data_IF_511504515208
#
_entry.id   IF_511504515208
#
_cell.length_a   1.000
_cell.length_b   1.000
_cell.length_c   1.000
_cell.angle_alpha   90.00
_cell.angle_beta   90.00
_cell.angle_gamma   90.00
#
_symmetry.space_group_name_H-M   'P 1'
#
loop_
_entity.id
_entity.type
_entity.pdbx_description
1 polymer ?
#
# COMPACT_ATOMS: atom_id res chain seq x y z
N UNK A 1 3.43 -39.28 22.35
CA UNK A 1 4.78 -40.04 21.61
C UNK A 1 4.09 -39.57 19.99
N UNK A 2 4.55 -38.89 18.76
CA UNK A 2 4.27 -38.63 17.77
C UNK A 2 3.79 -39.71 17.27
N UNK A 3 2.92 -40.32 16.47
CA UNK A 3 2.78 -41.39 15.97
C UNK A 3 3.87 -41.58 14.53
N UNK A 4 4.28 -41.87 14.60
CA UNK A 4 5.57 -42.19 13.37
C UNK A 4 4.34 -42.96 12.14
N UNK A 5 3.94 -41.70 11.44
CA UNK A 5 3.08 -42.42 10.24
C UNK A 5 4.57 -43.26 9.51
N UNK A 6 4.20 -44.53 9.16
CA UNK A 6 5.48 -45.47 8.72
C UNK A 6 5.37 -45.62 7.76
N UNK A 7 3.89 -45.88 6.96
CA UNK A 7 3.42 -45.35 5.26
C UNK A 7 4.11 -44.07 4.98
N UNK A 8 4.04 -43.49 5.22
CA UNK A 8 4.42 -41.96 4.95
C UNK A 8 6.15 -42.20 4.42
N UNK A 9 6.99 -42.61 5.24
CA UNK A 9 8.52 -43.08 5.92
C UNK A 9 9.18 -44.02 5.25
N UNK A 10 8.46 -44.89 4.68
CA UNK A 10 8.81 -46.01 3.89
C UNK A 10 7.91 -45.33 2.14
N UNK A 11 7.44 -44.29 1.64
CA UNK A 11 7.15 -43.74 0.34
C UNK A 11 7.97 -42.96 0.72
N UNK A 12 8.46 -41.82 1.35
CA UNK A 12 9.73 -41.14 1.26
C UNK A 12 10.82 -41.71 0.92
N UNK A 13 11.29 -42.64 1.13
CA UNK A 13 12.49 -43.44 1.18
C UNK A 13 12.70 -44.71 0.14
N UNK A 14 11.44 -45.06 -0.44
CA UNK A 14 11.19 -46.02 -1.95
C UNK A 14 12.38 -45.56 -2.70
N UNK A 15 11.99 -44.07 -3.23
CA UNK A 15 13.09 -43.95 -5.02
C UNK A 15 14.59 -44.83 -4.10
N UNK A 16 15.03 -43.81 -3.11
CA UNK A 16 16.19 -44.21 -2.57
C UNK A 16 16.87 -45.31 -2.56
N UNK A 17 15.62 -46.38 -2.16
CA UNK A 17 15.85 -48.10 -2.55
C UNK A 17 16.25 -48.41 -3.70
N UNK A 18 14.87 -47.84 -4.62
CA UNK A 18 15.11 -48.00 -6.08
C UNK A 18 16.70 -47.75 -6.49
N UNK A 19 17.20 -46.81 -6.34
CA UNK A 19 18.17 -45.66 -6.81
C UNK A 19 19.19 -46.60 -6.55
N UNK A 20 19.28 -46.53 -5.20
CA UNK A 20 20.38 -47.52 -4.54
C UNK A 20 20.69 -49.19 -4.63
N UNK A 21 19.74 -49.84 -5.14
CA UNK A 21 19.52 -51.01 -5.45
C UNK A 21 19.56 -50.92 -6.86
N UNK A 22 19.65 -50.14 -7.60
CA UNK A 22 20.17 -50.33 -9.00
C UNK A 22 21.39 -49.64 -9.11
N UNK A 23 22.09 -48.33 -8.44
CA UNK A 23 23.97 -48.24 -8.20
C UNK A 23 24.47 -49.43 -7.61
N UNK A 24 23.93 -50.85 -7.51
CA UNK A 24 24.69 -52.09 -7.22
C UNK A 24 25.02 -52.63 -8.64
N UNK A 25 25.17 -52.16 -9.35
CA UNK A 25 25.58 -52.56 -10.83
C UNK A 25 26.89 -51.68 -10.92
N UNK A 26 27.12 -50.29 -10.28
CA UNK A 26 28.39 -50.12 -10.18
C UNK A 26 29.43 -50.48 -9.32
N UNK A 27 29.18 -51.77 -8.11
CA UNK A 27 29.83 -52.58 -7.70
C UNK A 27 30.22 -53.66 -8.17
N UNK A 28 29.16 -54.05 -9.21
CA UNK A 28 29.09 -55.37 -10.16
C UNK A 28 29.95 -55.05 -11.14
N UNK A 29 30.15 -53.99 -11.82
CA UNK A 29 31.05 -53.51 -12.91
C UNK A 29 32.48 -53.77 -12.47
N UNK A 30 32.56 -52.81 -11.24
CA UNK A 30 33.80 -53.23 -11.02
C UNK A 30 34.41 -54.50 -10.47
N UNK A 31 33.41 -55.26 -9.97
CA UNK A 31 33.81 -56.58 -9.71
C UNK A 31 34.46 -57.48 -11.33
N UNK A 32 33.54 -57.19 -11.86
CA UNK A 32 33.41 -57.75 -13.31
C UNK A 32 34.40 -57.55 -14.66
N UNK A 33 34.85 -56.14 -14.13
CA UNK A 33 36.41 -55.74 -14.94
C UNK A 33 37.69 -56.68 -14.38
N UNK A 34 38.05 -57.07 -15.45
CA UNK A 34 39.68 -57.72 -15.59
C UNK A 34 40.52 -56.63 -14.96
N UNK A 35 41.30 -57.02 -13.74
CA UNK A 35 42.63 -57.07 -13.34
C UNK A 35 42.93 -56.87 -11.81
N UNK A 36 44.32 -57.37 -11.42
CA UNK A 36 44.93 -57.77 -9.60
C UNK A 36 44.37 -56.47 -9.12
N UNK A 37 44.90 -55.36 -9.66
CA UNK A 37 45.37 -53.88 -9.55
C UNK A 37 43.75 -52.69 -9.46
N UNK A 38 43.67 -51.48 -8.64
CA UNK A 38 43.03 -50.97 -9.06
C UNK A 38 42.95 -49.93 -10.06
N UNK A 39 44.11 -49.83 -11.02
CA UNK A 39 44.88 -49.16 -12.04
C UNK A 39 43.98 -50.02 -13.17
N UNK A 40 44.26 -51.23 -13.01
CA UNK A 40 44.16 -52.09 -13.88
C UNK A 40 42.59 -52.28 -14.45
N UNK A 41 41.83 -52.23 -13.23
CA UNK A 41 40.17 -53.03 -13.57
C UNK A 41 39.91 -51.42 -13.74
N UNK A 42 40.52 -50.35 -13.30
CA UNK A 42 39.79 -48.99 -13.97
C UNK A 42 39.94 -49.06 -15.18
N UNK A 43 41.08 -49.21 -16.22
CA UNK A 43 40.99 -49.40 -17.65
C UNK A 43 40.29 -50.42 -18.20
N UNK A 44 39.96 -51.39 -17.08
CA UNK A 44 38.96 -52.30 -18.33
C UNK A 44 37.69 -52.25 -17.72
N UNK A 45 37.10 -51.05 -17.19
CA UNK A 45 35.84 -51.14 -16.65
C UNK A 45 34.32 -51.29 -17.01
N UNK A 46 35.07 -50.39 -18.68
CA UNK A 46 33.70 -50.36 -19.70
C UNK A 46 33.31 -51.43 -20.17
N UNK A 47 33.87 -52.64 -19.79
CA UNK A 47 34.30 -54.25 -20.28
C UNK A 47 33.11 -54.58 -18.72
N UNK A 48 33.58 -54.33 -17.69
CA UNK A 48 32.80 -54.80 -16.58
C UNK A 48 31.35 -53.90 -16.70
N UNK A 49 31.47 -53.19 -16.84
CA UNK A 49 30.23 -52.18 -17.22
C UNK A 49 29.02 -52.93 -18.09
N UNK A 50 29.82 -53.30 -19.46
CA UNK A 50 28.93 -54.24 -20.46
C UNK A 50 28.63 -55.65 -19.98
N UNK A 51 29.36 -56.40 -19.42
CA UNK A 51 28.88 -57.48 -18.46
C UNK A 51 27.91 -57.11 -17.29
N UNK A 52 28.08 -56.01 -16.60
CA UNK A 52 27.15 -55.45 -15.58
C UNK A 52 25.54 -55.75 -16.22
N UNK A 53 26.13 -54.86 -17.51
CA UNK A 53 24.57 -54.66 -18.01
C UNK A 53 23.64 -55.33 -18.74
N UNK A 54 24.39 -56.58 -19.05
CA UNK A 54 23.88 -57.51 -19.91
C UNK A 54 22.33 -58.13 -19.26
N UNK A 55 22.47 -58.41 -17.90
CA UNK A 55 21.06 -58.70 -17.36
C UNK A 55 20.36 -56.73 -16.43
N UNK A 56 19.20 -56.77 -16.54
CA UNK A 56 18.60 -55.25 -15.90
C UNK A 56 18.08 -55.68 -14.31
N UNK A 57 18.65 -57.01 -14.14
CA UNK A 57 18.20 -56.62 -12.17
C UNK A 57 19.68 -56.42 -11.45
N UNK A 58 19.08 -55.68 -10.20
CA UNK A 58 20.49 -55.55 -9.37
C UNK A 58 21.49 -56.53 -9.25
N UNK A 59 22.55 -56.50 -8.92
CA UNK A 59 23.27 -57.56 -8.54
C UNK A 59 23.35 -57.39 -6.71
N UNK A 60 23.33 -58.65 -6.32
CA UNK A 60 22.97 -59.19 -4.51
C UNK A 60 24.03 -59.85 -4.17
N UNK A 61 25.10 -59.30 -4.54
CA UNK A 61 26.27 -60.10 -4.08
C UNK A 61 27.17 -58.94 -2.98
N UNK A 62 27.39 -59.36 -1.83
CA UNK A 62 27.44 -58.90 -0.87
C UNK A 62 28.46 -57.32 -0.73
N UNK A 63 29.46 -57.58 -1.45
CA UNK A 63 30.24 -55.97 -1.68
C UNK A 63 29.11 -55.37 -2.59
N UNK A 64 28.68 -55.85 -3.45
CA UNK A 64 28.03 -54.58 -4.65
C UNK A 64 26.64 -54.10 -3.98
N UNK A 65 26.09 -54.72 -3.16
CA UNK A 65 24.59 -54.38 -2.24
C UNK A 65 25.45 -52.98 -1.14
N UNK A 66 26.79 -53.06 -0.93
CA UNK A 66 27.18 -52.29 0.13
C UNK A 66 27.10 -50.83 -0.80
N UNK A 67 27.73 -51.04 -2.16
CA UNK A 67 27.87 -50.15 -2.55
C UNK A 67 26.55 -49.34 -3.31
N UNK A 68 25.60 -50.06 -3.53
CA UNK A 68 24.29 -49.49 -3.77
C UNK A 68 23.93 -48.31 -2.35
N UNK A 69 23.81 -49.76 -1.48
CA UNK A 69 23.52 -48.94 0.08
C UNK A 69 24.38 -47.97 0.44
N UNK A 70 25.06 -47.31 0.07
CA UNK A 70 26.11 -45.96 0.33
C UNK A 70 25.60 -44.83 -0.72
N UNK A 71 25.47 -45.59 -1.97
CA UNK A 71 25.10 -44.34 -3.14
C UNK A 71 23.74 -44.30 -2.73
N UNK A 72 22.70 -45.00 -2.41
CA UNK A 72 21.21 -44.17 -2.23
C UNK A 72 21.51 -43.36 -0.59
N UNK A 73 22.03 -43.95 0.27
CA UNK A 73 22.09 -43.14 1.74
C UNK A 73 22.84 -41.90 1.76
N UNK A 74 23.89 -41.68 0.33
CA UNK A 74 24.30 -40.52 0.20
C UNK A 74 24.12 -39.36 -0.92
N UNK A 75 22.77 -40.18 -1.78
CA UNK A 75 21.76 -38.99 -2.43
C UNK A 75 20.50 -38.87 -1.30
N UNK A 76 20.37 -39.69 -0.68
CA UNK A 76 19.36 -39.55 0.57
C UNK A 76 20.02 -37.67 1.55
N UNK A 77 21.49 -38.67 1.77
CA UNK A 77 22.01 -37.44 2.83
C UNK A 77 22.09 -36.19 2.06
N UNK A 78 22.12 -35.97 0.69
CA UNK A 78 22.21 -35.07 -0.12
C UNK A 78 21.09 -33.90 -0.30
N UNK A 79 20.19 -34.80 -0.65
CA UNK A 79 18.80 -34.19 -0.68
C UNK A 79 18.12 -33.95 0.37
N UNK A 80 18.51 -34.46 1.36
CA UNK A 80 17.64 -34.07 3.36
C UNK A 80 18.84 -32.60 3.40
N UNK A 81 20.02 -32.70 2.94
CA UNK A 81 21.02 -31.38 3.54
C UNK A 81 20.60 -30.04 2.42
N UNK A 82 20.13 -30.33 1.07
CA UNK A 82 19.34 -29.32 0.01
C UNK A 82 17.78 -28.98 0.80
N UNK A 83 16.78 -29.89 1.42
CA UNK A 83 15.86 -29.40 1.60
C UNK A 83 15.70 -28.50 2.85
N UNK A 84 16.77 -29.32 3.78
CA UNK A 84 17.03 -28.22 5.00
C UNK A 84 17.28 -27.05 4.54
N UNK A 85 17.81 -26.69 3.55
CA UNK A 85 18.64 -25.52 3.79
C UNK A 85 17.16 -24.73 2.45
N UNK A 86 16.32 -25.41 1.91
CA UNK A 86 15.52 -24.82 1.42
C UNK A 86 14.27 -24.03 1.79
N UNK A 87 14.67 -22.77 2.89
CA UNK A 87 13.90 -21.57 3.19
C UNK A 87 14.03 -20.50 2.53
N UNK A 88 12.80 -19.65 2.60
CA UNK A 88 12.85 -18.21 2.18
C UNK A 88 13.77 -17.22 3.15
N UNK A 89 14.64 -17.80 2.77
CA UNK A 89 16.21 -16.73 3.79
C UNK A 89 16.20 -15.29 2.88
N UNK A 90 16.27 -14.56 4.02
CA UNK A 90 17.35 -12.81 3.49
C UNK A 90 18.56 -13.27 4.30
N UNK A 91 19.50 -13.68 3.97
CA UNK A 91 20.93 -13.95 3.96
C UNK A 91 21.66 -13.08 3.93
N UNK A 92 22.04 -12.01 5.11
CA UNK A 92 23.07 -11.07 4.82
C UNK A 92 22.39 -9.93 5.23
N UNK A 93 20.66 -9.66 5.60
CA UNK A 93 20.04 -9.29 6.07
C UNK A 93 20.59 -7.33 6.07
N UNK A 94 20.77 -6.53 5.19
CA UNK A 94 21.51 -5.17 5.42
C UNK A 94 20.60 -4.25 5.51
N UNK A 95 20.76 -3.18 6.27
CA UNK A 95 19.91 -1.93 6.53
C UNK A 95 19.02 -1.43 5.88
N UNK A 96 17.72 -1.56 6.71
CA UNK A 96 16.71 -1.52 6.42
C UNK A 96 15.95 -2.25 5.73
N UNK A 97 16.07 -3.49 6.30
CA UNK A 97 15.20 -4.89 6.16
C UNK A 97 13.80 -4.83 7.23
N UNK A 98 12.95 -4.87 6.39
CA UNK A 98 11.69 -5.19 7.21
C UNK A 98 11.02 -6.54 7.60
N UNK A 99 10.70 -6.24 8.72
CA UNK A 99 9.96 -7.02 9.25
C UNK A 99 8.52 -6.94 9.87
N UNK A 100 7.73 -7.69 10.37
CA UNK A 100 6.56 -7.96 11.04
C UNK A 100 6.79 -7.28 12.29
N UNK A 101 6.51 -5.64 12.70
CA UNK A 101 6.61 -5.30 14.17
C UNK A 101 5.46 -5.87 14.93
N UNK A 102 5.85 -5.46 16.19
CA UNK A 102 5.16 -6.14 17.57
C UNK A 102 4.67 -4.89 18.34
N UNK A 103 3.83 -4.90 19.31
CA UNK A 103 3.68 -4.05 20.56
C UNK A 103 4.61 -2.82 21.03
N UNK A 104 5.55 -4.17 21.65
CA UNK A 104 7.01 -3.52 21.67
C UNK A 104 7.71 -2.45 20.77
N UNK A 105 7.61 -2.84 20.03
CA UNK A 105 8.31 -2.05 18.61
C UNK A 105 7.75 -1.04 18.89
N UNK A 106 6.67 -0.25 18.61
CA UNK A 106 5.67 0.85 18.59
C UNK A 106 5.60 1.38 20.33
N UNK A 107 5.71 1.21 20.94
CA UNK A 107 5.54 1.42 22.85
C UNK A 107 6.57 2.69 22.89
N UNK A 108 7.69 3.05 22.15
CA UNK A 108 8.29 4.12 22.28
C UNK A 108 7.22 5.31 21.42
N UNK A 109 6.83 5.29 20.65
CA UNK A 109 6.02 6.11 19.82
C UNK A 109 4.75 6.34 20.53
N UNK A 110 4.09 5.49 21.81
CA UNK A 110 2.82 6.14 22.35
C UNK A 110 3.06 6.48 23.33
N UNK A 111 1.96 7.44 23.78
CA UNK A 111 1.78 8.47 24.59
C UNK A 111 0.98 7.92 25.68
N UNK A 112 1.27 7.97 26.95
CA UNK A 112 0.81 7.21 28.22
C UNK A 112 -0.76 7.47 28.36
N UNK A 113 -1.31 8.68 28.29
CA UNK A 113 -2.84 9.02 27.79
C UNK A 113 -3.51 7.82 26.62
N UNK A 114 -4.00 7.34 26.81
CA UNK A 114 -5.05 6.94 25.58
C UNK A 114 -5.39 8.11 24.64
N UNK A 115 -6.12 9.13 24.90
CA UNK A 115 -6.65 10.48 24.27
C UNK A 115 -5.37 10.86 23.43
N UNK A 116 -4.32 11.01 23.91
CA UNK A 116 -3.20 11.66 23.12
C UNK A 116 -2.62 10.55 21.86
N UNK A 117 -3.37 9.73 22.05
CA UNK A 117 -3.27 9.16 20.82
C UNK A 117 -3.84 8.94 19.12
N UNK A 118 -2.99 8.88 18.05
CA UNK A 118 -3.67 8.18 17.28
C UNK A 118 -3.80 6.36 17.03
N UNK A 119 -5.22 6.28 16.90
CA UNK A 119 -5.76 4.64 16.70
C UNK A 119 -5.21 3.70 15.74
N UNK A 120 -4.53 3.07 15.85
CA UNK A 120 -4.24 2.39 14.55
C UNK A 120 -4.58 1.00 14.40
N UNK A 121 -4.50 0.17 15.64
CA UNK A 121 -4.99 -1.39 15.93
C UNK A 121 -5.55 -1.13 17.07
N UNK A 122 -5.87 -2.66 17.50
CA UNK A 122 -6.38 -2.72 18.94
C UNK A 122 -5.21 -2.17 19.22
N UNK A 123 -3.76 -2.63 19.50
CA UNK A 123 -2.30 -2.40 20.47
C UNK A 123 -1.62 -1.37 19.72
N UNK A 124 -1.69 -1.17 18.66
CA UNK A 124 -0.83 -0.39 17.81
C UNK A 124 -1.50 1.09 18.34
N UNK A 125 -0.47 2.08 18.66
CA UNK A 125 -1.23 3.96 18.55
C UNK A 125 0.26 4.56 18.43
N UNK A 126 -0.66 5.82 17.64
CA UNK A 126 0.76 6.69 17.98
C UNK A 126 0.34 8.22 18.24
N UNK A 127 1.29 8.22 18.99
CA UNK A 127 1.53 9.76 19.79
C UNK A 127 1.09 10.70 18.49
N UNK A 128 0.20 11.95 19.28
CA UNK A 128 -0.34 13.02 18.75
C UNK A 128 0.58 14.12 18.39
N UNK A 129 2.23 13.93 19.92
CA UNK A 129 3.38 14.65 20.19
C UNK A 129 4.06 14.74 18.73
N UNK A 130 4.33 16.35 18.85
CA UNK A 130 5.03 16.77 17.54
C UNK A 130 6.57 16.80 17.53
N UNK A 131 6.71 16.68 18.88
CA UNK A 131 7.98 17.21 19.41
C UNK A 131 8.74 16.39 20.74
N UNK A 132 8.31 15.30 20.62
CA UNK A 132 8.58 14.41 21.47
C UNK A 132 10.48 15.15 21.98
N UNK A 133 10.25 14.59 23.34
CA UNK A 133 12.12 14.60 23.94
C UNK A 133 13.30 13.78 23.06
N UNK A 134 12.67 12.56 22.83
CA UNK A 134 13.82 12.07 21.91
C UNK A 134 13.32 12.10 20.15
N UNK A 135 13.68 12.73 19.54
CA UNK A 135 13.52 13.40 18.43
C UNK A 135 13.51 12.27 17.70
N UNK A 136 14.12 10.79 17.94
CA UNK A 136 13.92 9.68 17.22
C UNK A 136 13.18 9.14 17.08
N UNK A 137 11.70 9.35 17.87
CA UNK A 137 10.51 8.81 18.06
C UNK A 137 9.27 9.77 17.32
N UNK A 138 10.12 11.27 16.77
CA UNK A 138 8.93 11.64 16.24
C UNK A 138 8.70 11.27 15.08
N UNK A 139 7.40 11.01 14.51
CA UNK A 139 7.03 10.61 13.26
C UNK A 139 5.81 11.46 12.96
N UNK A 140 5.61 11.18 11.70
CA UNK A 140 4.72 11.75 10.50
C UNK A 140 3.08 10.81 11.37
N UNK A 141 2.29 12.27 11.08
CA UNK A 141 0.66 11.25 11.60
C UNK A 141 -0.29 11.03 10.58
N UNK A 142 0.58 11.10 9.08
CA UNK A 142 -0.63 10.98 8.05
C UNK A 142 -0.43 9.82 8.01
N UNK A 143 -1.82 8.89 8.16
CA UNK A 143 -1.78 7.15 7.82
C UNK A 143 -2.59 7.48 6.64
N UNK A 144 -2.32 6.02 5.75
CA UNK A 144 -2.96 5.63 4.87
C UNK A 144 -3.30 4.61 4.77
N UNK A 145 -4.56 4.40 5.09
CA UNK A 145 -5.55 3.04 4.91
C UNK A 145 -5.93 2.29 3.96
N UNK A 146 -5.02 1.20 3.81
CA UNK A 146 -5.51 0.64 2.27
C UNK A 146 -6.22 -0.59 2.78
N UNK A 147 -7.52 -0.79 1.92
CA UNK A 147 -8.48 -1.68 2.18
C UNK A 147 -9.49 -1.56 1.00
N UNK A 148 -9.84 -3.28 0.92
CA UNK A 148 -11.09 -3.22 -0.39
C UNK A 148 -12.35 -2.70 0.12
N UNK A 149 -13.71 -3.03 -1.06
CA UNK A 149 -14.87 -2.51 -0.64
C UNK A 149 -15.17 -3.60 0.62
N UNK A 150 -16.13 -3.27 1.49
CA UNK A 150 -16.51 -3.63 2.59
C UNK A 150 -15.53 -4.36 3.82
N UNK A 151 -13.75 -4.16 3.49
CA UNK A 151 -13.12 -4.34 4.43
C UNK A 151 -13.21 -3.35 6.01
N UNK A 152 -14.03 -2.56 5.92
CA UNK A 152 -14.58 -2.11 7.57
C UNK A 152 -13.52 -0.81 7.89
N UNK A 153 -12.58 -0.21 6.63
CA UNK A 153 -12.06 1.34 6.76
C UNK A 153 -12.63 2.41 7.87
N UNK A 154 -14.03 2.12 7.61
CA UNK A 154 -14.70 3.39 8.14
C UNK A 154 -15.02 3.52 9.58
N UNK A 155 -15.76 1.36 9.92
CA UNK A 155 -16.28 0.98 11.01
C UNK A 155 -14.93 0.89 12.24
N UNK A 156 -13.56 0.09 11.88
CA UNK A 156 -12.78 -0.43 12.39
C UNK A 156 -11.40 0.96 12.80
N UNK A 157 -11.15 2.17 11.42
CA UNK A 157 -9.96 2.86 11.43
C UNK A 157 -11.10 4.58 12.21
N UNK A 158 -11.68 4.98 10.99
CA UNK A 158 -12.09 6.02 11.13
C UNK A 158 -12.95 6.27 12.41
N UNK A 159 -14.48 5.60 12.61
CA UNK A 159 -15.43 5.77 13.68
C UNK A 159 -14.09 6.05 14.48
N UNK A 160 -13.61 5.24 15.04
CA UNK A 160 -12.75 4.77 16.90
C UNK A 160 -12.36 5.86 16.44
N UNK A 161 -11.58 6.68 15.85
CA UNK A 161 -10.57 8.27 15.98
C UNK A 161 -11.35 9.54 16.01
N UNK A 162 -12.60 9.08 15.26
CA UNK A 162 -13.47 10.19 15.78
C UNK A 162 -14.11 10.13 17.27
N UNK A 163 -14.73 8.85 17.59
CA UNK A 163 -14.96 8.50 18.51
C UNK A 163 -14.42 8.71 19.95
N UNK A 164 -13.35 8.74 19.71
CA UNK A 164 -12.14 9.47 20.63
C UNK A 164 -12.08 11.10 20.96
N UNK A 165 -12.83 11.77 20.65
CA UNK A 165 -12.92 13.01 20.48
C UNK A 165 -11.64 13.89 20.78
N UNK A 166 -11.82 14.91 21.08
CA UNK A 166 -10.20 15.91 21.53
C UNK A 166 -9.74 14.79 22.69
N UNK A 167 -8.44 15.18 23.01
CA UNK A 167 -7.70 15.52 24.52
C UNK A 167 -7.37 16.40 24.77
N UNK A 168 -6.86 16.34 26.10
CA UNK A 168 -7.06 17.99 27.06
C UNK A 168 -5.54 18.56 26.48
N UNK A 169 -4.54 17.49 26.16
CA UNK A 169 -3.25 17.98 26.02
C UNK A 169 -3.26 18.27 24.17
N UNK A 170 -4.40 17.58 23.16
CA UNK A 170 -4.25 18.07 22.00
C UNK A 170 -5.58 18.14 21.82
N UNK A 171 -5.57 19.56 21.28
CA UNK A 171 -7.28 19.32 20.97
C UNK A 171 -7.42 19.22 19.73
N UNK A 172 -8.78 18.90 19.10
CA UNK A 172 -8.87 17.74 17.36
C UNK A 172 -10.04 18.83 16.88
N UNK A 173 -9.84 19.12 15.48
CA UNK A 173 -10.96 20.09 14.94
C UNK A 173 -10.85 18.92 13.89
N UNK A 174 -11.66 18.24 13.73
CA UNK A 174 -12.46 17.42 12.17
C UNK A 174 -12.70 17.79 11.04
N UNK A 175 -12.06 17.41 10.15
CA UNK A 175 -12.68 17.87 8.92
C UNK A 175 -12.92 16.09 8.23
N UNK A 176 -13.97 16.33 7.81
CA UNK A 176 -14.37 14.51 7.46
C UNK A 176 -15.45 14.70 5.57
N UNK A 177 -14.96 14.14 4.94
CA UNK A 177 -15.59 13.66 3.79
C UNK A 177 -15.95 12.67 4.74
N UNK A 178 -17.90 12.43 3.95
CA UNK A 178 -18.95 11.83 4.33
C UNK A 178 -19.48 11.56 3.10
N UNK A 179 -19.23 10.70 2.10
CA UNK A 179 -19.68 10.59 0.99
C UNK A 179 -20.78 10.20 1.06
N UNK A 180 -21.39 9.54 1.70
CA UNK A 180 -22.77 8.21 2.52
C UNK A 180 -23.41 8.90 3.26
N UNK A 181 -22.95 10.00 4.25
CA UNK A 181 -23.93 10.85 5.05
C UNK A 181 -23.82 9.72 6.30
N UNK A 182 -23.53 8.67 6.66
CA UNK A 182 -23.75 8.08 7.72
C UNK A 182 -22.86 8.34 8.88
N UNK A 183 -21.31 8.87 8.75
CA UNK A 183 -20.73 9.41 9.89
C UNK A 183 -21.37 10.13 10.69
N UNK A 184 -21.78 11.60 10.06
CA UNK A 184 -22.86 12.65 10.75
C UNK A 184 -23.49 11.58 11.76
N UNK A 185 -24.28 10.82 11.03
CA UNK A 185 -25.72 9.60 11.42
C UNK A 185 -24.90 8.98 12.57
N UNK A 186 -23.73 8.43 12.68
CA UNK A 186 -23.34 7.57 14.06
C UNK A 186 -22.52 8.20 14.88
N UNK A 187 -21.75 9.05 14.69
CA UNK A 187 -20.60 9.76 15.54
C UNK A 187 -21.35 11.44 15.93
N UNK A 188 -22.12 12.13 15.48
CA UNK A 188 -22.39 13.45 15.29
C UNK A 188 -23.33 13.84 16.43
N UNK A 189 -23.84 13.08 17.22
CA UNK A 189 -24.49 13.40 18.85
C UNK A 189 -23.29 12.71 19.91
N UNK A 190 -22.68 11.72 19.68
CA UNK A 190 -21.47 11.88 20.77
C UNK A 190 -20.62 13.13 19.87
N UNK A 191 -19.91 13.96 18.79
CA UNK A 191 -19.07 14.74 19.10
C UNK A 191 -20.31 16.25 19.69
N UNK A 192 -20.74 16.36 19.58
CA UNK A 192 -21.85 17.29 20.29
C UNK A 192 -22.13 17.42 21.80
N UNK A 193 -22.33 16.31 22.49
CA UNK A 193 -22.12 15.77 23.54
C UNK A 193 -21.05 16.30 24.23
N UNK A 194 -19.54 15.90 23.54
CA UNK A 194 -18.27 16.73 23.91
C UNK A 194 -18.10 18.09 23.23
N UNK A 195 -18.81 18.88 23.36
CA UNK A 195 -18.77 20.14 22.59
C UNK A 195 -18.42 20.18 21.25
N UNK A 196 -18.18 19.66 21.02
CA UNK A 196 -17.95 19.92 19.29
C UNK A 196 -19.16 20.67 18.34
N UNK A 197 -18.59 22.08 17.92
CA UNK A 197 -19.90 22.85 16.97
C UNK A 197 -19.35 21.97 15.68
N UNK A 198 -20.57 20.91 15.51
CA UNK A 198 -20.32 20.33 13.65
C UNK A 198 -20.86 22.03 12.67
N UNK A 199 -20.42 21.41 11.81
CA UNK A 199 -20.73 22.11 10.35
C UNK A 199 -20.67 20.92 9.41
N UNK A 200 -22.11 21.51 8.71
CA UNK A 200 -22.10 20.60 7.78
C UNK A 200 -22.37 21.04 6.23
N UNK A 201 -21.04 20.79 5.31
CA UNK A 201 -21.25 21.14 3.95
C UNK A 201 -21.94 19.68 2.85
N UNK A 202 -23.26 20.21 2.47
CA UNK A 202 -24.15 19.22 1.77
C UNK A 202 -24.42 19.86 0.48
N UNK A 203 -23.25 18.99 -0.77
CA UNK A 203 -23.59 19.75 -2.23
C UNK A 203 -24.40 18.70 -3.13
N UNK A 204 -25.56 17.83 -2.11
CA UNK A 204 -26.10 17.12 -2.92
C UNK A 204 -27.82 17.47 -2.62
N UNK A 205 -27.72 18.00 -0.94
CA UNK A 205 -28.70 18.62 -0.46
C UNK A 205 -28.61 19.78 0.17
N UNK A 206 -29.04 20.86 -1.08
CA UNK A 206 -28.93 22.30 0.00
C UNK A 206 -29.58 22.68 0.79
N UNK A 207 -30.58 21.83 1.20
CA UNK A 207 -31.34 22.10 2.37
C UNK A 207 -31.51 21.33 3.67
N UNK A 208 -29.75 20.51 3.72
CA UNK A 208 -29.11 20.29 4.72
C UNK A 208 -28.02 20.33 4.43
N UNK A 209 -27.37 21.58 4.14
CA UNK A 209 -26.55 22.23 3.95
C UNK A 209 -26.26 23.43 4.71
N UNK A 210 -25.35 23.91 5.60
CA UNK A 210 -24.92 25.40 5.88
C UNK A 210 -24.48 26.43 5.39
N UNK A 211 -24.31 25.85 3.74
CA UNK A 211 -24.07 26.71 2.73
C UNK A 211 -22.71 27.45 2.93
N UNK A 212 -21.74 28.11 1.55
CA UNK A 212 -20.45 27.96 1.81
C UNK A 212 -20.26 29.08 0.40
N UNK A 213 -19.64 30.11 0.97
CA UNK A 213 -19.34 31.48 0.38
C UNK A 213 -17.90 31.94 0.07
N UNK A 214 -17.57 31.47 -0.71
CA UNK A 214 -15.97 31.74 -1.04
C UNK A 214 -15.55 33.46 -0.27
N UNK A 215 -16.24 34.18 -1.27
CA UNK A 215 -16.05 35.62 -1.49
C UNK A 215 -16.32 35.85 0.27
N UNK A 216 -17.00 35.19 1.54
CA UNK A 216 -16.80 35.61 2.75
C UNK A 216 -14.98 35.23 3.40
N UNK A 217 -14.50 34.50 2.93
CA UNK A 217 -13.34 34.69 3.43
C UNK A 217 -12.00 34.88 2.63
N UNK A 218 -12.22 36.11 1.62
CA UNK A 218 -11.32 37.19 0.91
C UNK A 218 -10.99 38.14 1.72
N UNK A 219 -9.65 38.17 2.43
CA UNK A 219 -9.42 39.51 3.17
C UNK A 219 -7.98 39.95 2.07
N UNK A 220 -7.50 39.22 1.05
CA UNK A 220 -6.68 40.23 0.18
C UNK A 220 -6.38 39.54 -1.04
N UNK A 221 -5.72 40.61 -1.74
CA UNK A 221 -5.69 40.20 -3.41
C UNK A 221 -4.85 38.22 -3.32
N UNK A 222 -3.92 38.36 -2.10
CA UNK A 222 -3.35 36.84 -2.19
C UNK A 222 -4.81 35.61 -2.16
N UNK A 223 -5.99 36.03 -1.62
CA UNK A 223 -6.88 35.05 -1.20
C UNK A 223 -7.67 34.77 -2.93
N UNK A 224 -7.59 35.99 -3.31
CA UNK A 224 -8.18 35.95 -4.64
C UNK A 224 -7.47 34.94 -5.55
N UNK A 225 -6.08 35.23 -5.46
CA UNK A 225 -5.22 34.14 -6.21
C UNK A 225 -5.72 32.58 -6.26
N UNK A 226 -5.54 32.71 -4.38
CA UNK A 226 -5.40 31.40 -3.73
C UNK A 226 -7.45 30.30 -4.45
N UNK A 227 -8.06 31.41 -4.75
CA UNK A 227 -9.58 30.82 -4.84
C UNK A 227 -9.92 30.76 -6.07
N UNK A 228 -9.20 31.41 -6.87
CA UNK A 228 -8.70 31.34 -8.72
C UNK A 228 -8.16 30.12 -8.70
N UNK A 229 -7.24 29.79 -8.36
CA UNK A 229 -5.97 27.87 -8.86
C UNK A 229 -7.07 26.99 -8.22
N UNK A 230 -7.84 27.47 -6.96
CA UNK A 230 -8.30 26.31 -6.47
C UNK A 230 -9.00 25.84 -7.64
N UNK A 231 -9.99 27.03 -8.03
CA UNK A 231 -11.46 26.81 -8.58
C UNK A 231 -10.52 25.96 -10.44
N UNK A 232 -9.85 26.10 -10.71
CA UNK A 232 -8.78 25.62 -11.88
C UNK A 232 -8.48 24.73 -11.77
N UNK A 233 -7.61 24.42 -10.78
CA UNK A 233 -7.63 22.94 -10.25
C UNK A 233 -8.39 21.77 -10.36
N UNK A 234 -9.47 22.43 -9.24
CA UNK A 234 -10.49 21.23 -9.69
C UNK A 234 -11.69 21.35 -10.99
N UNK A 235 -11.57 22.20 -11.85
CA UNK A 235 -12.52 21.96 -13.32
C UNK A 235 -11.38 21.57 -14.01
N UNK A 236 -10.38 21.43 -14.37
CA UNK A 236 -9.21 20.42 -15.16
C UNK A 236 -9.70 19.06 -15.30
N UNK A 237 -9.90 18.49 -16.27
CA UNK A 237 -10.26 17.04 -16.29
C UNK A 237 -8.79 16.55 -15.56
N UNK A 238 -9.11 15.25 -16.31
CA UNK A 238 -8.01 14.42 -16.35
C UNK A 238 -7.19 14.08 -17.91
N UNK A 239 -7.49 14.63 -18.83
CA UNK A 239 -6.16 15.15 -20.13
C UNK A 239 -4.98 15.49 -19.59
N UNK A 240 -4.03 15.52 -20.42
CA UNK A 240 -3.14 15.95 -20.81
C UNK A 240 -3.30 17.85 -20.71
N UNK A 241 -2.35 18.35 -19.96
CA UNK A 241 -3.17 19.64 -19.73
C UNK A 241 -2.77 20.66 -20.90
N UNK A 242 -3.64 21.44 -21.03
CA UNK A 242 -4.00 22.19 -22.16
C UNK A 242 -2.87 23.79 -21.81
N UNK A 243 -2.91 23.93 -23.15
CA UNK A 243 -1.91 25.03 -23.16
C UNK A 243 -1.77 26.30 -21.66
N UNK A 244 -0.14 26.51 -21.41
CA UNK A 244 -0.12 27.38 -20.65
C UNK A 244 -0.94 28.60 -20.58
N UNK A 245 -0.82 28.85 -22.05
CA UNK A 245 -1.60 30.33 -22.82
C UNK A 245 -3.41 29.96 -21.75
N UNK A 246 -3.69 28.98 -22.03
CA UNK A 246 -5.26 29.25 -21.74
C UNK A 246 -5.80 29.26 -20.19
N UNK A 247 -4.08 28.64 -19.64
CA UNK A 247 -4.46 28.27 -18.17
C UNK A 247 -4.35 29.93 -17.51
N UNK A 248 -3.23 30.66 -18.12
CA UNK A 248 -2.86 31.63 -18.00
C UNK A 248 -3.92 33.15 -17.90
N UNK A 249 -4.83 32.83 -18.83
CA UNK A 249 -5.53 33.97 -19.43
C UNK A 249 -6.71 33.53 -18.75
N UNK A 250 -7.20 32.25 -17.98
CA UNK A 250 -8.36 31.85 -17.53
C UNK A 250 -7.92 32.31 -15.78
N UNK A 251 -6.49 32.38 -15.87
CA UNK A 251 -6.60 32.71 -14.79
C UNK A 251 -6.65 34.46 -14.02
N UNK A 252 -6.45 35.07 -15.38
CA UNK A 252 -6.15 36.52 -15.09
C UNK A 252 -7.41 37.21 -15.26
N UNK A 253 -8.20 36.49 -16.07
CA UNK A 253 -9.85 36.95 -16.08
C UNK A 253 -10.49 36.33 -14.62
N UNK A 254 -10.47 35.55 -14.24
CA UNK A 254 -11.06 35.00 -12.82
C UNK A 254 -10.65 36.07 -11.56
N UNK A 255 -9.47 36.43 -11.57
CA UNK A 255 -8.86 37.17 -10.43
C UNK A 255 -9.21 38.46 -11.26
N UNK A 256 -9.25 39.02 -12.41
CA UNK A 256 -9.91 40.63 -12.82
C UNK A 256 -11.58 40.39 -12.01
N UNK A 257 -12.23 39.41 -12.82
CA UNK A 257 -13.65 39.48 -12.08
C UNK A 257 -14.01 39.20 -10.40
N UNK A 258 -13.32 38.39 -9.94
CA UNK A 258 -13.30 38.26 -8.63
C UNK A 258 -12.76 39.62 -7.82
N UNK A 259 -12.01 40.06 -8.06
CA UNK A 259 -11.35 41.11 -8.01
C UNK A 259 -12.43 42.31 -8.05
N UNK A 260 -12.91 42.15 -9.01
CA UNK A 260 -14.19 43.12 -9.24
C UNK A 260 -15.58 42.88 -8.09
N UNK A 261 -15.72 41.91 -8.50
CA UNK A 261 -17.10 41.74 -7.58
C UNK A 261 -16.60 41.96 -5.87
N UNK A 262 -15.46 41.65 -5.21
CA UNK A 262 -14.90 41.83 -4.02
C UNK A 262 -14.90 43.09 -3.58
N UNK A 263 -14.00 43.95 -4.54
CA UNK A 263 -13.81 45.39 -4.03
C UNK A 263 -15.20 46.04 -4.49
N UNK A 264 -15.89 46.46 -5.61
CA UNK A 264 -16.86 46.90 -6.00
C UNK A 264 -18.34 46.49 -6.01
N UNK A 265 -18.87 45.11 -5.72
CA UNK A 265 -19.79 45.16 -5.97
C UNK A 265 -20.78 45.03 -4.41
N UNK A 266 -21.93 44.87 -3.84
CA UNK A 266 -22.59 45.18 -2.74
C UNK A 266 -22.18 43.45 -1.95
N UNK A 267 -22.07 43.65 -0.88
CA UNK A 267 -22.33 42.28 -0.09
C UNK A 267 -22.84 41.04 -0.47
N UNK A 268 -23.96 41.73 -0.95
CA UNK A 268 -25.24 40.32 -1.38
C UNK A 268 -24.64 39.80 -2.68
N UNK A 269 -24.12 40.68 -3.16
CA UNK A 269 -23.85 40.45 -4.62
C UNK A 269 -22.04 40.17 -4.93
N UNK A 270 -21.38 39.96 -3.87
CA UNK A 270 -20.26 39.00 -3.57
C UNK A 270 -20.44 37.22 -3.33
N UNK A 271 -20.58 37.02 -4.61
CA UNK A 271 -20.95 35.14 -4.31
C UNK A 271 -21.08 34.83 -5.84
N UNK A 272 -20.81 33.47 -6.13
CA UNK A 272 -20.46 32.73 -7.72
C UNK A 272 -21.59 32.62 -8.05
N UNK A 273 -22.77 33.26 -8.58
CA UNK A 273 -24.11 33.55 -9.02
C UNK A 273 -23.63 34.80 -9.51
N UNK A 274 -22.97 35.78 -9.36
CA UNK A 274 -22.54 37.02 -9.80
C UNK A 274 -21.59 36.78 -10.46
N UNK A 275 -20.60 35.99 -10.42
CA UNK A 275 -19.26 35.64 -11.20
C UNK A 275 -19.73 34.61 -12.53
N UNK A 276 -20.59 34.05 -12.42
CA UNK A 276 -21.15 33.21 -13.59
C UNK A 276 -22.13 34.06 -14.41
N UNK A 277 -22.56 35.13 -13.98
CA UNK A 277 -23.97 36.59 -14.65
C UNK A 277 -22.75 36.91 -15.19
N UNK A 278 -21.07 37.46 -14.72
CA UNK A 278 -20.18 38.41 -15.45
C UNK A 278 -19.61 37.35 -16.59
N UNK A 279 -19.21 36.12 -16.55
CA UNK A 279 -18.59 35.07 -17.35
C UNK A 279 -19.59 35.10 -18.46
N UNK A 280 -21.54 34.85 -18.50
CA UNK A 280 -22.35 35.00 -19.36
C UNK A 280 -22.34 36.12 -19.88
N UNK A 281 -22.21 37.35 -19.52
CA UNK A 281 -22.44 38.47 -19.87
C UNK A 281 -21.28 39.14 -21.22
N UNK A 282 -20.05 37.95 -20.83
CA UNK A 282 -19.07 38.08 -21.72
C UNK A 282 -19.30 37.87 -23.17
N UNK A 283 -20.36 37.51 -23.70
CA UNK A 283 -20.91 36.93 -24.93
C UNK A 283 -19.82 37.36 -26.35
N UNK A 284 -19.31 36.43 -26.78
CA UNK A 284 -18.41 37.18 -28.09
C UNK A 284 -19.79 36.58 -29.12
N UNK A 285 -19.72 37.43 -30.46
CA UNK A 285 -20.29 37.49 -31.69
C UNK A 285 -19.36 37.50 -32.48
N UNK A 286 -18.64 35.52 -33.31
CA UNK A 286 -18.06 36.08 -34.25
C UNK A 286 -18.64 36.86 -35.93
N UNK A 287 -19.84 36.80 -35.99
CA UNK A 287 -20.18 37.61 -36.90
C UNK A 287 -20.64 38.85 -36.84
N UNK A 288 -20.31 39.70 -35.84
CA UNK A 288 -20.85 41.19 -35.86
C UNK A 288 -19.45 41.50 -34.73
N UNK A 289 -18.31 42.63 -35.50
CA UNK A 289 -17.88 43.00 -34.89
C UNK A 289 -17.72 44.04 -34.20
N UNK A 290 -19.25 44.81 -34.59
CA UNK A 290 -19.37 46.31 -33.97
C UNK A 290 -19.94 45.53 -32.41
N UNK A 291 -20.37 44.44 -32.04
CA UNK A 291 -21.09 44.02 -30.90
C UNK A 291 -20.50 44.04 -29.96
N UNK A 292 -21.20 44.95 -28.34
CA UNK A 292 -20.83 45.56 -27.29
C UNK A 292 -21.54 44.63 -26.33
N UNK A 293 -20.82 43.47 -25.63
CA UNK A 293 -21.34 42.62 -24.58
C UNK A 293 -21.41 43.61 -23.26
N UNK A 294 -22.02 43.19 -22.25
CA UNK A 294 -22.26 43.65 -21.45
C UNK A 294 -20.84 43.96 -20.84
N UNK A 295 -20.15 43.29 -20.57
CA UNK A 295 -19.17 43.62 -19.64
C UNK A 295 -18.34 44.52 -20.31
N UNK A 296 -18.24 44.35 -21.91
CA UNK A 296 -17.53 45.49 -22.56
C UNK A 296 -17.42 46.99 -21.85
N UNK A 297 -19.28 47.18 -21.62
CA UNK A 297 -19.72 48.30 -21.07
C UNK A 297 -19.37 48.57 -19.36
N UNK A 298 -19.19 47.97 -19.23
CA UNK A 298 -18.66 48.24 -17.06
C UNK A 298 -17.34 48.62 -17.37
N UNK A 299 -16.68 48.19 -17.94
CA UNK A 299 -14.99 48.34 -18.00
C UNK A 299 -14.23 49.69 -19.10
N UNK A 300 -15.34 50.81 -19.00
CA UNK A 300 -15.36 52.03 -20.08
C UNK A 300 -15.87 52.89 -19.00
#
# INVERSE_FOLDING_TARGET
MKQINVKKLVLLNLPYVFLGLYATKLGQAWRLAAGADASEKLLHIMDGFSAAFQSALPSFHPADLVVGLLCGAALRLAVYMKGKNAKKYRHGMEYGTARWGSSQDIAPYIAPKFEDNIILTQTERLTMNSRPKDPKTARNKNVLVIGGSGSGKTRFFLKPNLMQCTSQNYPVSYVVTDPKGDIVIDTGKLLQRNGYRIKILNTINFKKSMHYNPFAYLHSEKDILKLVTTLIANTKGEGKGGDEFWTKAETLLYCALIGYIYYEAPKEEQNFSTLIEFINAMEVREDDEEFKNRATLIAV
#
